data_IF_621117820801
#
_entry.id   IF_621117820801
#
_cell.length_a   1.000
_cell.length_b   1.000
_cell.length_c   1.000
_cell.angle_alpha   90.00
_cell.angle_beta   90.00
_cell.angle_gamma   90.00
#
_symmetry.space_group_name_H-M   'P 1'
#
loop_
_entity.id
_entity.type
_entity.pdbx_description
1 polymer ?
#
# COMPACT_ATOMS: atom_id res chain seq x y z
N UNK A 1 9.67 26.67 19.09
CA UNK A 1 8.44 26.56 18.03
C UNK A 1 9.79 25.23 18.16
N UNK A 2 8.55 24.35 18.38
CA UNK A 2 9.71 22.53 18.41
C UNK A 2 9.71 22.07 17.16
N UNK A 3 10.76 21.30 17.64
CA UNK A 3 11.03 20.18 16.05
C UNK A 3 10.43 19.24 16.55
N UNK A 4 9.14 18.76 15.49
CA UNK A 4 8.66 17.71 15.35
C UNK A 4 8.43 17.00 14.62
N UNK A 5 9.12 17.37 13.43
CA UNK A 5 10.23 16.62 11.99
C UNK A 5 10.21 14.92 11.71
N UNK A 6 10.91 14.70 13.17
CA UNK A 6 11.44 13.49 13.44
C UNK A 6 10.63 12.12 14.41
N UNK A 7 9.70 12.44 14.90
CA UNK A 7 9.06 11.50 15.57
C UNK A 7 7.57 10.78 14.74
N UNK A 8 7.21 11.50 13.69
CA UNK A 8 6.25 11.08 13.21
C UNK A 8 6.27 9.24 12.17
N UNK A 9 7.39 10.09 11.53
CA UNK A 9 8.00 8.56 11.09
C UNK A 9 8.15 7.43 11.66
N UNK A 10 8.64 7.79 12.92
CA UNK A 10 8.39 6.39 13.46
C UNK A 10 7.03 5.55 14.04
N UNK A 11 5.83 6.29 13.90
CA UNK A 11 4.81 5.87 14.21
C UNK A 11 4.49 5.01 13.72
N UNK A 12 4.65 5.40 11.85
CA UNK A 12 3.52 4.58 10.72
C UNK A 12 4.70 3.26 10.62
N UNK A 13 5.87 3.46 10.77
CA UNK A 13 6.71 2.18 10.14
C UNK A 13 6.82 1.22 11.86
N UNK A 14 6.25 1.74 13.01
CA UNK A 14 5.88 0.59 14.44
C UNK A 14 4.78 0.37 13.80
N UNK A 15 3.52 1.25 13.30
CA UNK A 15 2.57 0.31 13.29
C UNK A 15 2.47 -0.90 12.08
N UNK A 16 3.06 -0.50 11.03
CA UNK A 16 3.32 -1.57 10.44
C UNK A 16 4.31 -2.66 10.73
N UNK A 17 4.86 -2.43 11.51
CA UNK A 17 5.59 -3.30 12.33
C UNK A 17 4.86 -4.26 13.07
N UNK A 18 4.03 -3.71 14.30
CA UNK A 18 3.00 -4.23 15.27
C UNK A 18 2.17 -4.89 14.54
N UNK A 19 1.20 -4.15 13.25
CA UNK A 19 0.43 -4.87 12.61
C UNK A 19 0.87 -6.19 11.74
N UNK A 20 2.32 -6.46 11.33
CA UNK A 20 2.86 -7.24 11.09
C UNK A 20 3.27 -8.28 11.81
N UNK A 21 3.56 -8.04 13.27
CA UNK A 21 3.61 -9.07 14.46
C UNK A 21 2.27 -10.09 14.78
N UNK A 22 1.25 -9.54 14.28
CA UNK A 22 -0.22 -10.37 14.71
C UNK A 22 -0.51 -11.71 14.16
N UNK A 23 0.13 -11.63 12.94
CA UNK A 23 0.83 -12.64 11.83
C UNK A 23 1.67 -13.95 12.77
N UNK A 24 2.71 -13.33 12.66
CA UNK A 24 3.89 -14.33 13.88
C UNK A 24 3.01 -14.65 15.11
N UNK A 25 2.61 -13.98 15.98
CA UNK A 25 2.10 -14.23 17.27
C UNK A 25 0.41 -15.19 16.89
N UNK A 26 -0.09 -15.03 16.19
CA UNK A 26 -0.95 -15.86 15.72
C UNK A 26 0.09 -17.39 15.23
N UNK A 27 0.88 -17.39 14.09
CA UNK A 27 1.75 -18.55 14.08
C UNK A 27 2.23 -19.39 15.58
N UNK A 28 2.63 -18.92 16.35
CA UNK A 28 3.48 -19.44 17.15
C UNK A 28 2.22 -19.89 19.04
N UNK A 29 1.31 -18.93 18.95
CA UNK A 29 0.32 -19.24 19.99
C UNK A 29 -1.02 -19.90 19.65
N UNK A 30 -1.00 -19.42 18.13
CA UNK A 30 -2.87 -20.23 18.11
C UNK A 30 -2.57 -21.15 16.85
N UNK A 31 -1.36 -21.59 16.70
CA UNK A 31 -1.26 -22.41 15.67
C UNK A 31 -1.62 -22.05 13.82
N UNK A 32 -1.57 -20.82 14.18
CA UNK A 32 -2.46 -20.42 12.63
C UNK A 32 -1.34 -21.15 11.05
N UNK A 33 -1.91 -21.77 10.79
CA UNK A 33 -1.67 -22.80 9.55
C UNK A 33 -1.31 -21.47 8.08
N UNK A 34 -0.35 -22.19 7.27
CA UNK A 34 -0.22 -21.32 6.14
C UNK A 34 -1.64 -20.49 5.16
N UNK A 35 -2.36 -21.24 5.20
CA UNK A 35 -3.56 -20.97 4.30
C UNK A 35 -4.47 -19.69 5.38
N UNK A 36 -3.86 -19.55 6.73
CA UNK A 36 -4.56 -18.24 7.67
C UNK A 36 -3.85 -17.51 7.24
N UNK A 37 -2.19 -17.23 7.69
CA UNK A 37 -1.71 -16.26 6.99
C UNK A 37 -1.35 -15.73 5.72
N UNK A 38 -1.42 -16.58 4.36
CA UNK A 38 -1.49 -16.38 3.02
C UNK A 38 -3.46 -15.15 3.18
N UNK A 39 -3.87 -15.84 3.58
CA UNK A 39 -5.01 -15.46 3.35
C UNK A 39 -5.42 -13.92 4.27
N UNK A 40 -4.59 -13.96 5.63
CA UNK A 40 -4.45 -12.32 5.93
C UNK A 40 -3.70 -11.34 5.09
N UNK A 41 -2.87 -11.82 4.37
CA UNK A 41 -1.83 -10.92 3.20
C UNK A 41 -2.34 -10.64 2.54
N UNK A 42 -3.05 -11.43 1.97
CA UNK A 42 -4.37 -11.14 0.77
C UNK A 42 -5.47 -10.00 0.78
N UNK A 43 -6.04 -10.00 2.23
CA UNK A 43 -6.84 -9.38 2.61
C UNK A 43 -6.27 -7.91 3.18
N UNK A 44 -5.18 -7.55 3.72
CA UNK A 44 -4.59 -6.60 4.01
C UNK A 44 -4.20 -5.87 2.51
N UNK A 45 -4.37 -6.19 1.36
CA UNK A 45 -4.17 -5.59 0.17
C UNK A 45 -5.75 -4.60 -0.05
N UNK A 46 -6.83 -5.54 0.17
CA UNK A 46 -8.42 -4.86 0.27
C UNK A 46 -8.22 -3.84 0.91
N UNK A 47 -7.81 -4.14 2.26
CA UNK A 47 -8.14 -2.60 3.30
C UNK A 47 -7.39 -1.74 2.71
N UNK A 48 -5.97 -1.86 2.11
CA UNK A 48 -5.12 -1.12 1.23
C UNK A 48 -5.98 -0.33 0.57
N UNK A 49 -6.79 -1.09 -0.51
CA UNK A 49 -7.33 -0.60 -1.62
C UNK A 49 -8.55 0.14 -1.00
N UNK A 50 -9.19 0.22 -0.11
CA UNK A 50 -10.24 0.87 0.62
C UNK A 50 -9.39 2.16 1.15
N UNK A 51 -8.70 2.02 1.84
CA UNK A 51 -7.59 3.14 2.17
C UNK A 51 -7.74 4.30 1.14
N UNK A 52 -7.07 3.71 0.39
CA UNK A 52 -6.40 4.43 -1.35
C UNK A 52 -7.24 5.09 -1.87
N UNK A 53 -9.22 4.75 -1.83
CA UNK A 53 -10.12 5.36 -2.42
C UNK A 53 -9.94 6.98 -1.80
N UNK A 54 -9.93 6.62 -0.45
CA UNK A 54 -10.18 7.59 0.55
C UNK A 54 -8.20 8.80 0.17
N UNK A 55 -7.61 7.92 0.04
CA UNK A 55 -6.28 9.14 -0.52
C UNK A 55 -6.45 9.56 -1.52
N UNK A 56 -6.88 9.17 -2.69
CA UNK A 56 -7.35 9.56 -4.05
C UNK A 56 -8.43 10.58 -3.84
N UNK A 57 -9.37 10.60 -2.91
CA UNK A 57 -10.24 11.42 -2.78
C UNK A 57 -10.13 13.08 -2.64
N UNK A 58 -8.97 12.41 -1.18
CA UNK A 58 -8.28 14.04 -0.63
C UNK A 58 -7.24 14.42 -1.79
N UNK A 59 -6.56 13.66 -2.14
CA UNK A 59 -5.48 14.10 -2.85
C UNK A 59 -6.57 15.11 -4.58
N UNK A 60 -7.21 14.24 -5.16
CA UNK A 60 -8.36 15.07 -6.00
C UNK A 60 -8.68 16.43 -5.15
N UNK A 61 -9.16 16.73 -4.01
CA UNK A 61 -9.63 17.86 -3.49
C UNK A 61 -8.29 18.82 -3.20
N UNK A 62 -7.51 18.29 -3.12
CA UNK A 62 -5.75 19.64 -3.09
C UNK A 62 -5.13 19.17 -4.36
N UNK A 63 -4.91 18.53 -5.22
CA UNK A 63 -4.54 18.89 -6.48
C UNK A 63 -5.39 19.84 -7.00
N UNK A 64 -6.02 20.63 -6.93
CA UNK A 64 -6.65 21.54 -6.83
C UNK A 64 -5.99 23.20 -6.40
N UNK A 65 -5.33 22.82 -5.55
CA UNK A 65 -4.60 24.23 -4.60
C UNK A 65 -3.04 24.40 -4.97
N UNK A 66 -2.35 23.18 -5.54
CA UNK A 66 -1.19 23.42 -5.95
C UNK A 66 -0.45 22.49 -6.94
N UNK A 67 -0.19 22.06 -7.70
CA UNK A 67 1.13 21.33 -8.50
C UNK A 67 2.25 22.03 -8.59
N UNK A 68 2.82 21.75 -7.81
CA UNK A 68 4.40 22.00 -7.73
C UNK A 68 5.22 21.17 -8.98
N UNK A 69 5.24 21.82 -9.71
CA UNK A 69 6.33 22.04 -10.99
C UNK A 69 7.23 22.61 -10.47
N UNK A 70 8.34 22.04 -11.31
CA UNK A 70 9.85 22.61 -9.96
C UNK A 70 10.22 24.10 -10.55
N UNK A 71 9.91 24.56 -11.80
CA UNK A 71 10.31 25.97 -12.34
C UNK A 71 8.54 26.92 -11.85
N UNK A 72 7.48 26.54 -11.89
CA UNK A 72 6.39 27.27 -12.01
C UNK A 72 5.02 26.71 -10.56
N UNK A 73 4.46 27.58 -10.19
CA UNK A 73 3.69 27.42 -9.21
C UNK A 73 2.08 27.23 -10.07
N UNK A 74 1.98 26.41 -11.34
CA UNK A 74 0.80 26.26 -11.77
C UNK A 74 -0.36 26.23 -11.03
N UNK A 75 -0.74 27.57 -10.81
CA UNK A 75 -2.26 27.76 -10.25
C UNK A 75 -3.24 27.64 -11.63
N UNK A 76 -3.56 26.36 -11.12
CA UNK A 76 -4.70 25.35 -12.12
C UNK A 76 -5.86 26.65 -12.06
N UNK A 77 -6.25 26.84 -13.36
CA UNK A 77 -7.80 27.94 -13.31
C UNK A 77 -8.90 26.65 -12.62
N UNK A 78 -9.95 27.26 -12.04
CA UNK A 78 -10.75 26.75 -11.86
C UNK A 78 -11.65 25.87 -12.31
N UNK A 79 -11.68 25.88 -13.72
CA UNK A 79 -12.26 25.22 -14.78
C UNK A 79 -10.79 23.65 -14.72
N UNK A 80 -9.89 23.65 -14.32
CA UNK A 80 -9.22 22.60 -14.42
C UNK A 80 -9.25 22.26 -13.86
N UNK A 81 -9.64 22.76 -12.47
CA UNK A 81 -9.51 22.05 -11.12
C UNK A 81 -10.94 21.04 -11.34
N UNK A 82 -11.94 21.93 -11.61
CA UNK A 82 -13.08 20.95 -11.46
C UNK A 82 -13.17 19.86 -12.78
N UNK A 83 -12.35 19.83 -13.84
CA UNK A 83 -11.95 19.03 -14.36
C UNK A 83 -11.46 17.49 -14.03
N UNK A 84 -10.17 17.91 -13.34
CA UNK A 84 -9.73 17.10 -12.53
C UNK A 84 -10.54 16.02 -11.28
N UNK A 85 -11.13 17.19 -10.77
CA UNK A 85 -12.51 15.82 -9.78
C UNK A 85 -13.37 15.68 -10.73
N UNK A 86 -13.86 15.94 -11.79
CA UNK A 86 -14.71 15.37 -12.68
C UNK A 86 -14.06 14.10 -13.01
N UNK A 87 -12.68 14.02 -13.86
CA UNK A 87 -12.24 12.88 -14.02
C UNK A 87 -11.76 12.18 -13.03
N UNK A 88 -11.26 12.30 -11.79
CA UNK A 88 -10.98 11.77 -10.54
C UNK A 88 -12.27 10.53 -9.84
N UNK A 89 -13.66 11.53 -9.92
CA UNK A 89 -14.95 11.00 -9.12
C UNK A 89 -15.26 10.23 -10.39
N UNK A 90 -15.24 10.77 -11.29
CA UNK A 90 -16.53 9.65 -12.95
C UNK A 90 -15.49 8.83 -13.59
N UNK A 91 -14.41 9.02 -13.62
CA UNK A 91 -13.76 7.87 -14.00
C UNK A 91 -12.11 7.00 -13.36
N UNK A 92 -11.08 8.12 -12.68
CA UNK A 92 -10.10 7.24 -11.88
C UNK A 92 -10.78 6.30 -10.47
N UNK A 93 -11.95 6.72 -9.80
CA UNK A 93 -11.98 5.94 -8.73
C UNK A 93 -12.68 4.77 -9.00
N UNK A 94 -13.65 4.93 -10.14
CA UNK A 94 -14.59 3.50 -10.33
C UNK A 94 -13.76 2.41 -11.14
N UNK A 95 -12.78 3.18 -11.71
CA UNK A 95 -11.65 2.42 -12.38
C UNK A 95 -10.75 1.72 -11.27
N UNK A 96 -10.31 2.49 -10.59
CA UNK A 96 -9.88 1.67 -9.28
C UNK A 96 -10.24 0.61 -9.04
N UNK A 97 -11.54 0.91 -8.57
CA UNK A 97 -12.62 -0.08 -7.46
C UNK A 97 -12.61 -0.93 -8.40
N UNK A 98 -13.23 -1.26 -9.95
CA UNK A 98 -13.25 -2.12 -10.37
C UNK A 98 -12.32 -2.74 -11.07
N UNK A 99 -11.24 -2.21 -11.48
CA UNK A 99 -10.02 -2.82 -12.10
C UNK A 99 -8.85 -3.64 -10.56
N UNK A 100 -8.95 -2.94 -9.76
CA UNK A 100 -8.13 -3.13 -8.26
C UNK A 100 -8.97 -4.70 -7.74
N UNK A 101 -10.25 -4.40 -8.14
CA UNK A 101 -11.12 -5.56 -7.33
C UNK A 101 -11.09 -6.92 -8.06
N UNK A 102 -11.24 -6.72 -8.99
CA UNK A 102 -11.01 -7.99 -10.25
C UNK A 102 -9.68 -8.45 -9.64
N UNK A 103 -8.50 -7.69 -9.90
CA UNK A 103 -7.18 -8.35 -9.77
C UNK A 103 -7.57 -8.85 -8.34
N UNK A 104 -8.04 -8.49 -7.25
CA UNK A 104 -7.86 -9.07 -5.71
C UNK A 104 -8.81 -9.91 -5.90
N UNK A 105 -9.77 -9.98 -6.48
CA UNK A 105 -10.84 -11.65 -7.02
C UNK A 105 -9.92 -12.78 -7.39
N UNK A 106 -9.52 -12.28 -8.65
CA UNK A 106 -8.68 -13.64 -9.47
C UNK A 106 -7.88 -13.79 -8.60
N UNK A 107 -7.14 -13.14 -7.60
CA UNK A 107 -5.89 -13.46 -6.72
C UNK A 107 -6.57 -14.47 -5.70
N UNK A 108 -7.47 -13.57 -4.93
CA UNK A 108 -8.18 -14.08 -3.71
C UNK A 108 -8.59 -16.06 -4.31
N UNK A 109 -8.95 -16.21 -5.21
CA UNK A 109 -9.40 -17.55 -6.26
C UNK A 109 -7.80 -18.33 -5.85
N UNK A 110 -6.93 -18.02 -6.77
CA UNK A 110 -5.50 -18.50 -6.38
C UNK A 110 -4.96 -18.67 -5.27
N UNK A 111 -5.02 -17.73 -4.34
CA UNK A 111 -5.14 -17.88 -2.69
C UNK A 111 -5.53 -19.69 -2.05
N UNK A 112 -6.98 -19.58 -2.09
CA UNK A 112 -8.12 -20.28 -1.95
C UNK A 112 -7.92 -21.40 -2.48
N UNK A 113 -7.35 -21.68 -3.58
CA UNK A 113 -7.31 -22.80 -4.61
C UNK A 113 -6.04 -23.44 -4.10
N UNK A 114 -4.78 -22.87 -3.97
CA UNK A 114 -3.46 -23.48 -3.91
C UNK A 114 -3.59 -23.53 -2.51
N UNK A 115 -3.63 -22.68 -1.32
CA UNK A 115 -3.53 -23.38 0.30
C UNK A 115 -4.73 -23.53 1.24
N UNK A 116 -5.89 -23.26 0.42
CA UNK A 116 -7.08 -23.83 0.89
C UNK A 116 -7.86 -22.92 2.06
N UNK A 117 -8.96 -23.62 2.90
CA UNK A 117 -9.57 -22.52 3.58
C UNK A 117 -8.85 -22.33 4.81
N UNK A 118 -8.76 -20.97 5.01
CA UNK A 118 -8.28 -20.43 6.27
C UNK A 118 -8.58 -20.96 7.84
N UNK A 119 -7.89 -22.06 8.75
CA UNK A 119 -7.92 -22.48 9.78
C UNK A 119 -7.85 -21.98 10.71
N UNK A 120 -8.91 -20.71 10.83
CA UNK A 120 -8.59 -19.33 11.97
C UNK A 120 -10.68 -19.17 12.86
N UNK A 121 -10.44 -18.95 13.95
CA UNK A 121 -11.94 -18.95 14.60
C UNK A 121 -12.13 -17.54 14.01
N UNK A 122 -13.71 -17.11 14.01
CA UNK A 122 -14.18 -16.33 13.94
C UNK A 122 -14.04 -14.79 14.51
N UNK A 123 -13.59 -15.20 15.87
CA UNK A 123 -13.14 -14.62 17.24
C UNK A 123 -11.80 -13.70 16.53
N UNK A 124 -10.67 -14.76 16.19
CA UNK A 124 -9.34 -14.45 15.76
C UNK A 124 -9.46 -13.93 14.57
N UNK A 125 -10.22 -13.96 14.11
CA UNK A 125 -10.41 -13.66 12.58
C UNK A 125 -10.95 -11.89 12.39
N UNK A 126 -11.98 -11.64 13.03
CA UNK A 126 -12.44 -10.81 13.47
C UNK A 126 -11.00 -9.08 14.28
N UNK A 127 -10.53 -10.02 15.25
CA UNK A 127 -9.78 -9.59 15.61
C UNK A 127 -8.35 -8.94 14.76
N UNK A 128 -7.73 -10.15 13.69
CA UNK A 128 -6.96 -9.73 12.84
C UNK A 128 -7.22 -8.78 12.06
N UNK A 129 -8.77 -8.70 11.26
CA UNK A 129 -9.12 -8.18 10.40
C UNK A 129 -9.12 -6.51 10.82
N UNK A 130 -9.73 -6.68 12.17
CA UNK A 130 -9.75 -5.27 13.25
C UNK A 130 -8.34 -4.50 12.89
N UNK A 131 -7.33 -5.49 13.28
CA UNK A 131 -6.24 -4.62 13.97
C UNK A 131 -5.35 -4.49 12.44
N UNK A 132 -5.83 -4.93 11.16
CA UNK A 132 -5.53 -4.48 10.14
C UNK A 132 -5.89 -2.84 9.64
N UNK A 133 -7.18 -2.73 9.60
CA UNK A 133 -8.26 -1.60 9.68
C UNK A 133 -7.59 -1.07 10.58
N UNK A 134 -7.47 -1.06 11.58
CA UNK A 134 -7.23 0.41 12.44
C UNK A 134 -5.84 0.27 12.08
N UNK A 135 -4.73 -0.24 11.44
CA UNK A 135 -3.20 -0.25 11.65
C UNK A 135 -3.06 1.19 10.29
N UNK A 136 -3.67 0.92 9.54
CA UNK A 136 -3.97 1.51 8.33
C UNK A 136 -4.60 2.69 8.17
N UNK A 137 -6.09 2.88 9.33
CA UNK A 137 -6.18 3.62 9.50
C UNK A 137 -5.68 4.75 10.07
N UNK A 138 -4.96 4.42 10.98
CA UNK A 138 -3.98 4.98 12.02
C UNK A 138 -2.64 5.97 10.93
N UNK A 139 -2.10 4.78 9.95
CA UNK A 139 -1.76 5.54 8.79
C UNK A 139 -2.05 6.38 7.99
N UNK A 140 -3.61 6.04 7.37
CA UNK A 140 -4.36 7.12 6.84
C UNK A 140 -4.48 8.60 8.02
N UNK A 141 -4.62 8.27 8.88
CA UNK A 141 -4.69 9.97 9.61
C UNK A 141 -4.04 10.50 10.03
N UNK A 142 -2.73 9.87 10.14
CA UNK A 142 -1.25 11.01 10.96
C UNK A 142 -0.56 10.78 9.76
N UNK A 143 -0.30 9.77 8.69
CA UNK A 143 0.58 10.22 7.98
C UNK A 143 -0.41 10.90 6.65
N UNK A 144 -1.06 10.29 6.44
CA UNK A 144 -1.74 11.13 5.66
C UNK A 144 -2.35 12.36 5.91
N UNK A 145 -2.93 12.40 6.31
CA UNK A 145 -4.04 13.72 6.58
C UNK A 145 -2.98 14.69 7.47
N UNK A 146 -2.81 14.30 8.84
CA UNK A 146 -1.55 15.01 9.93
C UNK A 146 -0.72 15.49 9.19
N UNK A 147 0.22 14.91 8.64
CA UNK A 147 1.68 15.12 8.08
C UNK A 147 1.36 15.41 6.63
N UNK A 148 0.28 16.00 5.76
CA UNK A 148 -0.14 16.34 4.63
C UNK A 148 0.60 16.30 3.11
N UNK A 149 0.57 14.28 3.60
CA UNK A 149 1.32 13.63 2.30
C UNK A 149 0.02 13.87 1.72
N UNK A 150 -1.15 14.13 0.89
CA UNK A 150 -1.91 14.34 0.12
C UNK A 150 -1.33 15.57 -0.41
N UNK A 151 -0.82 16.25 -0.01
CA UNK A 151 -0.36 17.88 -0.97
C UNK A 151 0.78 17.53 -1.61
N UNK A 152 1.32 16.51 -1.20
CA UNK A 152 2.58 15.83 -1.84
C UNK A 152 2.77 14.71 -3.54
N UNK A 153 1.54 14.39 -4.01
CA UNK A 153 0.54 13.50 -4.42
C UNK A 153 -0.60 14.27 -5.30
N UNK A 154 -0.61 13.34 -6.40
CA UNK A 154 -1.77 13.48 -7.58
C UNK A 154 -2.78 12.21 -7.35
N UNK A 155 -3.73 12.35 -7.50
CA UNK A 155 -5.07 11.18 -7.83
C UNK A 155 -4.12 9.96 -8.95
N UNK A 156 -3.73 10.23 -9.35
CA UNK A 156 -3.41 9.42 -10.89
C UNK A 156 -2.28 8.98 -9.92
N UNK A 157 -1.29 9.55 -9.49
CA UNK A 157 -0.15 8.62 -8.58
C UNK A 157 -0.93 7.91 -7.72
N UNK A 158 -1.50 8.33 -7.29
CA UNK A 158 -2.35 7.72 -5.71
C UNK A 158 -3.20 6.26 -6.32
N UNK A 159 -3.68 6.16 -7.62
CA UNK A 159 -4.62 5.17 -7.65
C UNK A 159 -3.16 3.90 -8.67
N UNK A 160 -1.85 4.21 -8.79
CA UNK A 160 -0.99 3.20 -8.71
C UNK A 160 -0.15 2.52 -7.72
N UNK A 161 -0.09 3.27 -6.72
CA UNK A 161 0.74 3.15 -5.31
C UNK A 161 0.35 1.87 -4.46
N UNK A 162 -1.31 1.21 -4.92
CA UNK A 162 -1.35 -0.36 -3.95
C UNK A 162 -0.47 -1.39 -5.12
N UNK A 163 -0.44 -0.84 -6.21
CA UNK A 163 -0.02 -2.00 -7.05
C UNK A 163 1.56 -1.93 -7.11
N UNK A 164 2.28 -1.23 -6.80
CA UNK A 164 3.72 -1.87 -6.52
C UNK A 164 3.84 -2.63 -5.42
N UNK A 165 3.93 -2.46 -4.40
CA UNK A 165 3.29 -2.88 -3.15
C UNK A 165 2.74 -4.52 -3.64
N UNK A 166 1.65 -4.27 -3.65
CA UNK A 166 0.71 -5.86 -3.73
C UNK A 166 1.79 -6.70 -5.42
N UNK A 167 2.01 -6.35 -5.99
CA UNK A 167 2.55 -7.26 -6.70
C UNK A 167 3.87 -7.61 -6.51
N UNK A 168 4.84 -6.87 -5.70
CA UNK A 168 5.92 -7.29 -4.88
C UNK A 168 5.58 -8.76 -4.04
N UNK A 169 4.64 -8.20 -3.55
CA UNK A 169 4.01 -8.94 -1.64
C UNK A 169 3.96 -10.41 -2.61
N UNK A 170 2.79 -10.08 -4.06
CA UNK A 170 2.30 -11.45 -4.73
C UNK A 170 3.35 -12.36 -5.51
N UNK A 171 4.17 -12.05 -5.95
CA UNK A 171 5.62 -12.62 -6.82
C UNK A 171 6.08 -13.30 -6.13
N UNK A 172 6.38 -12.97 -4.34
CA UNK A 172 6.95 -13.21 -2.83
C UNK A 172 6.48 -14.62 -2.55
N UNK A 173 5.04 -14.48 -2.11
CA UNK A 173 4.02 -14.97 -2.08
C UNK A 173 3.94 -16.56 -2.90
N UNK A 174 3.41 -15.96 -4.02
CA UNK A 174 3.16 -17.23 -4.88
C UNK A 174 4.46 -17.70 -5.00
N UNK A 175 5.88 -17.55 -5.11
CA UNK A 175 7.30 -18.61 -5.37
C UNK A 175 7.02 -18.99 -4.02
N UNK A 176 6.96 -18.26 -3.25
CA UNK A 176 7.38 -19.13 -1.68
C UNK A 176 5.95 -20.79 -1.67
N UNK A 177 5.09 -20.38 -2.02
CA UNK A 177 4.05 -21.29 -2.28
C UNK A 177 4.17 -22.50 -2.99
N UNK A 178 4.87 -22.14 -3.95
CA UNK A 178 5.38 -23.19 -4.80
C UNK A 178 6.68 -24.04 -3.89
N UNK A 179 7.52 -23.37 -3.25
CA UNK A 179 8.48 -23.91 -2.43
C UNK A 179 8.05 -25.02 -1.80
N UNK A 180 6.92 -24.67 -0.72
CA UNK A 180 6.64 -25.67 0.05
C UNK A 180 5.30 -26.77 -0.35
N UNK A 181 4.97 -26.53 -1.58
CA UNK A 181 4.28 -27.97 -2.07
C UNK A 181 5.40 -28.79 -2.31
N UNK A 182 6.93 -28.44 -2.01
CA UNK A 182 7.59 -29.69 -2.32
C UNK A 182 8.57 -30.17 -0.91
N UNK A 183 8.29 -29.31 0.40
CA UNK A 183 8.87 -29.66 1.27
C UNK A 183 7.89 -29.61 2.29
N UNK A 184 6.46 -29.80 2.34
CA UNK A 184 5.70 -29.47 3.37
C UNK A 184 5.33 -28.09 3.78
N UNK A 185 4.76 -27.53 4.77
CA UNK A 185 4.45 -26.25 5.21
C UNK A 185 4.80 -26.68 7.08
N UNK A 186 6.41 -26.71 7.37
CA UNK A 186 7.15 -27.06 9.00
C UNK A 186 6.64 -25.31 9.08
N UNK A 187 7.04 -25.05 10.18
CA UNK A 187 6.27 -23.98 10.99
C UNK A 187 7.90 -22.91 10.87
N UNK A 188 8.88 -23.23 10.63
CA UNK A 188 9.75 -22.71 10.81
C UNK A 188 10.28 -21.93 9.56
N UNK A 189 9.44 -22.45 7.99
CA UNK A 189 9.07 -21.66 7.30
C UNK A 189 8.15 -20.58 6.93
N UNK A 190 7.22 -20.91 7.63
CA UNK A 190 5.81 -19.61 7.91
C UNK A 190 6.87 -18.52 8.29
N UNK A 191 7.83 -18.85 9.52
CA UNK A 191 8.33 -17.68 9.95
C UNK A 191 9.43 -16.81 9.10
N UNK A 192 10.34 -17.78 8.49
CA UNK A 192 10.83 -17.02 7.31
C UNK A 192 10.24 -16.57 6.08
N UNK A 193 9.13 -16.91 5.80
CA UNK A 193 7.86 -15.88 4.78
C UNK A 193 7.27 -14.64 5.93
N UNK A 194 7.34 -14.63 7.27
CA UNK A 194 6.68 -13.59 7.75
C UNK A 194 7.82 -12.56 7.93
N UNK A 195 9.60 -13.23 7.69
CA UNK A 195 10.46 -11.90 8.34
C UNK A 195 10.89 -11.64 7.10
N UNK A 196 10.39 -12.33 5.67
CA UNK A 196 10.53 -11.78 4.50
C UNK A 196 9.89 -11.30 4.34
N UNK A 197 8.43 -10.79 4.53
CA UNK A 197 7.42 -10.16 4.40
C UNK A 197 8.07 -9.14 5.27
N UNK A 198 8.03 -8.27 6.55
CA UNK A 198 8.48 -7.60 7.63
C UNK A 198 9.66 -7.24 6.68
N UNK A 199 10.65 -7.73 6.11
CA UNK A 199 11.74 -7.16 5.36
C UNK A 199 11.55 -6.30 4.42
N UNK A 200 10.89 -7.20 2.98
CA UNK A 200 10.19 -6.22 2.17
C UNK A 200 9.14 -4.88 2.39
N UNK A 201 8.61 -5.39 3.29
CA UNK A 201 7.45 -3.74 3.70
C UNK A 201 8.59 -2.37 4.12
N UNK A 202 9.67 -3.26 4.91
CA UNK A 202 10.16 -2.30 5.47
C UNK A 202 11.32 -1.79 4.23
N UNK A 203 11.45 -2.02 3.22
CA UNK A 203 12.49 -1.73 2.20
C UNK A 203 11.35 -0.98 1.20
N UNK A 204 10.34 -1.78 0.97
CA UNK A 204 8.87 -0.35 0.21
C UNK A 204 8.75 0.56 1.34
N UNK A 205 8.83 0.74 2.02
CA UNK A 205 8.64 1.93 2.76
C UNK A 205 9.65 2.81 2.87
N UNK A 206 10.95 2.77 2.72
CA UNK A 206 12.16 3.42 3.44
C UNK A 206 11.97 4.16 2.03
N UNK A 207 12.12 2.81 1.00
CA UNK A 207 12.71 3.42 -0.39
C UNK A 207 11.44 4.45 -1.19
N UNK A 208 9.88 4.13 -0.56
CA UNK A 208 9.11 5.58 -1.14
C UNK A 208 9.26 6.95 -0.64
N UNK A 209 10.11 7.91 0.26
CA UNK A 209 10.43 8.85 0.49
C UNK A 209 11.22 9.56 -0.55
N UNK A 210 12.66 8.77 -1.22
CA UNK A 210 13.54 9.22 -1.74
C UNK A 210 13.64 9.04 -3.57
N UNK A 211 12.95 7.96 -3.92
CA UNK A 211 13.67 7.88 -5.29
C UNK A 211 12.28 7.99 -6.13
N UNK A 212 11.38 8.26 -6.25
CA UNK A 212 10.38 8.88 -6.78
C UNK A 212 10.47 10.52 -7.27
N UNK A 213 10.55 11.16 -6.38
CA UNK A 213 11.41 12.44 -6.50
C UNK A 213 12.73 12.48 -7.49
N UNK A 214 13.28 11.80 -6.91
CA UNK A 214 14.50 11.50 -7.28
C UNK A 214 14.92 11.29 -9.38
N UNK A 215 14.52 10.48 -9.35
CA UNK A 215 13.86 9.31 -10.73
C UNK A 215 13.33 10.43 -11.67
N UNK A 216 12.19 11.22 -11.27
CA UNK A 216 11.34 12.08 -12.06
C UNK A 216 12.58 13.41 -12.05
N UNK A 217 13.50 14.21 -11.10
CA UNK A 217 14.22 15.00 -10.95
C UNK A 217 15.68 14.92 -12.29
N UNK A 218 16.04 13.37 -12.17
CA UNK A 218 16.98 13.12 -13.37
C UNK A 218 16.43 12.63 -15.04
N UNK A 219 15.38 12.33 -14.99
CA UNK A 219 14.17 12.72 -16.40
C UNK A 219 14.27 14.28 -16.85
N UNK A 220 14.10 14.79 -16.17
CA UNK A 220 13.97 16.53 -16.39
C UNK A 220 15.34 17.04 -16.77
N UNK A 221 16.31 16.90 -16.38
CA UNK A 221 17.66 17.00 -16.71
C UNK A 221 18.26 16.75 -17.74
N UNK A 222 17.39 15.28 -18.33
CA UNK A 222 18.10 14.99 -20.16
C UNK A 222 17.45 15.61 -21.01
N UNK A 223 16.14 16.53 -20.35
CA UNK A 223 14.98 16.80 -21.70
C UNK A 223 15.50 18.38 -21.48
N UNK A 224 15.89 18.97 -20.43
CA UNK A 224 16.43 20.66 -20.88
C UNK A 224 17.81 20.27 -21.64
N UNK A 225 18.44 19.12 -21.80
CA UNK A 225 19.65 19.62 -22.83
C UNK A 225 19.58 18.71 -24.39
N UNK A 226 18.02 18.09 -24.84
CA UNK A 226 17.85 18.41 -26.14
C UNK A 226 16.79 19.34 -26.76
N UNK A 227 16.39 20.43 -26.21
CA UNK A 227 15.88 21.85 -26.98
C UNK A 227 17.11 23.05 -26.76
N UNK A 228 18.09 22.85 -26.66
CA UNK A 228 19.35 24.28 -27.19
C UNK A 228 19.92 23.49 -28.08
N UNK A 229 19.31 22.92 -29.07
CA UNK A 229 20.48 22.45 -30.25
C UNK A 229 19.10 23.13 -31.66
#
# INVERSE_FOLDING_TARGET
MTNTSHTTHNTSQISLIVANLVPLFGVIFWGWDIATIIFLYWFENIVIGFYNIFRMKKAAQHATEMEINKEHIVVKTQKERDKIKAVTYTFLIPFFIVHFGIFSLVHGVFVFAMFGVPNITAISLLAAIGSLCVSHGISYTRNYIENQEYLKTNPTIQMFRPYKRIMIMHFTILLYGFVLLGIGAPIWSLIILILIKIGVDWNLHTKSHTSWLEKYAKTDTNTTQTVSK
#
